data_IF_217802946737
#
_entry.id   IF_217802946737
#
_cell.length_a   1.000
_cell.length_b   1.000
_cell.length_c   1.000
_cell.angle_alpha   90.00
_cell.angle_beta   90.00
_cell.angle_gamma   90.00
#
_symmetry.space_group_name_H-M   'P 1'
#
loop_
_entity.id
_entity.type
_entity.pdbx_description
1 polymer ?
#
# COMPACT_ATOMS: atom_id res chain seq x y z
N UNK A 1 6.65 13.77 13.52
CA UNK A 1 5.68 13.46 12.25
C UNK A 1 4.85 12.68 13.07
N UNK A 2 3.26 13.25 12.84
CA UNK A 2 2.11 11.98 13.11
C UNK A 2 2.67 10.67 11.92
N UNK A 3 2.14 9.87 12.72
CA UNK A 3 1.92 8.13 11.87
C UNK A 3 1.01 8.26 11.20
N UNK A 4 1.06 8.08 9.39
CA UNK A 4 0.34 7.93 8.61
C UNK A 4 -0.52 6.77 9.06
N UNK A 5 -0.64 5.88 9.85
CA UNK A 5 -1.83 4.55 10.67
C UNK A 5 -2.38 5.63 11.63
N UNK A 6 -1.81 6.24 12.42
CA UNK A 6 -2.75 6.89 13.19
C UNK A 6 -3.60 8.08 12.88
N UNK A 7 -3.29 8.71 11.58
CA UNK A 7 -3.65 9.35 10.92
C UNK A 7 -5.30 8.82 10.30
N UNK A 8 -5.16 7.72 9.82
CA UNK A 8 -6.38 6.97 8.95
C UNK A 8 -7.37 6.28 10.17
N UNK A 9 -7.20 6.02 11.12
CA UNK A 9 -8.24 5.83 12.72
C UNK A 9 -8.72 6.99 12.79
N UNK A 10 -8.41 7.94 12.88
CA UNK A 10 -9.09 9.31 13.36
C UNK A 10 -10.45 9.51 12.80
N UNK A 11 -10.44 9.19 11.66
CA UNK A 11 -11.53 9.77 10.88
C UNK A 11 -13.18 8.54 11.25
N UNK A 12 -13.10 7.25 12.14
CA UNK A 12 -13.91 6.56 13.08
C UNK A 12 -14.38 7.27 14.36
N UNK A 13 -14.81 8.50 14.33
CA UNK A 13 -15.21 8.98 15.58
C UNK A 13 -16.81 8.04 16.34
N UNK A 14 -16.65 6.84 16.90
CA UNK A 14 -17.06 6.17 17.42
C UNK A 14 -17.17 5.57 18.68
N UNK A 15 -16.04 5.96 19.50
CA UNK A 15 -15.17 5.13 20.53
C UNK A 15 -15.65 5.83 21.70
N UNK A 16 -16.76 5.21 22.42
CA UNK A 16 -16.44 5.39 24.17
C UNK A 16 -15.20 5.42 24.44
N UNK A 17 -15.33 6.57 26.00
CA UNK A 17 -14.31 6.55 26.90
C UNK A 17 -13.76 5.12 27.68
N UNK A 18 -12.73 4.52 26.96
CA UNK A 18 -12.54 3.79 28.10
C UNK A 18 -11.59 2.56 27.06
N UNK A 19 -11.88 1.97 26.02
CA UNK A 19 -10.82 0.99 25.26
C UNK A 19 -9.96 1.85 24.24
N UNK A 20 -8.48 1.39 24.92
CA UNK A 20 -7.72 1.94 23.92
C UNK A 20 -7.53 0.54 22.29
N UNK A 21 -8.00 1.50 21.19
CA UNK A 21 -8.09 0.56 19.50
C UNK A 21 -7.41 -0.11 19.24
N UNK A 22 -7.01 -1.09 19.41
CA UNK A 22 -5.64 -1.77 18.87
C UNK A 22 -5.62 -1.83 17.39
N UNK A 23 -4.85 -0.89 17.06
CA UNK A 23 -5.05 -0.48 15.17
C UNK A 23 -4.32 -1.84 14.84
N UNK A 24 -4.60 -2.66 13.87
CA UNK A 24 -4.13 -3.64 13.27
C UNK A 24 -3.57 -2.81 12.03
N UNK A 25 -2.56 -3.11 11.02
CA UNK A 25 -2.23 -2.44 10.04
C UNK A 25 -0.87 -3.82 9.42
N UNK A 26 -1.07 -4.31 7.91
CA UNK A 26 -0.17 -5.36 7.09
C UNK A 26 0.07 -4.53 6.29
N UNK A 27 1.87 -4.17 5.65
CA UNK A 27 2.56 -3.20 5.04
C UNK A 27 3.44 -4.12 4.16
N UNK A 28 3.07 -4.51 2.92
CA UNK A 28 3.39 -4.85 1.70
C UNK A 28 4.65 -3.95 1.83
N UNK A 29 6.06 -4.68 1.05
CA UNK A 29 6.82 -3.52 0.62
C UNK A 29 7.71 -4.41 -0.59
N UNK A 30 6.78 -3.74 -1.76
CA UNK A 30 6.84 -4.06 -3.22
C UNK A 30 8.16 -3.65 -4.40
N UNK A 31 8.83 -4.24 -4.71
CA UNK A 31 10.42 -3.67 -5.22
C UNK A 31 11.22 -2.61 -4.68
N UNK A 32 10.78 -2.87 -3.23
CA UNK A 32 11.79 -2.10 -2.59
C UNK A 32 11.39 -2.40 -1.28
N UNK A 33 12.64 -2.40 -0.23
CA UNK A 33 13.49 -3.19 0.50
C UNK A 33 12.22 -2.36 2.45
N UNK A 34 11.65 -3.16 2.94
CA UNK A 34 11.39 -2.69 4.52
C UNK A 34 12.26 -1.88 4.97
N UNK A 35 12.23 -0.52 5.66
CA UNK A 35 12.75 -0.29 6.79
C UNK A 35 13.43 -0.92 7.71
N UNK A 36 14.37 -0.96 8.67
CA UNK A 36 13.97 -1.51 10.27
C UNK A 36 13.00 -1.61 10.49
N UNK A 37 12.35 -2.00 11.47
CA UNK A 37 11.46 -1.97 12.50
C UNK A 37 11.17 -1.21 13.35
N UNK A 38 12.09 -0.90 13.73
CA UNK A 38 12.34 0.21 15.30
C UNK A 38 11.86 1.46 14.73
N UNK A 39 12.05 1.84 13.05
CA UNK A 39 11.77 3.07 12.49
C UNK A 39 10.15 3.29 12.54
N UNK A 40 9.56 2.18 11.98
CA UNK A 40 7.64 1.98 12.09
C UNK A 40 7.39 2.10 13.52
N UNK A 41 8.18 2.24 14.59
CA UNK A 41 7.32 2.09 16.13
C UNK A 41 7.69 1.27 16.85
N UNK A 42 8.39 1.77 17.64
CA UNK A 42 8.40 0.72 18.84
C UNK A 42 7.13 0.39 19.88
N UNK A 43 7.13 -0.85 19.86
CA UNK A 43 5.41 -1.36 20.56
C UNK A 43 5.42 -1.35 22.09
N UNK A 44 6.42 0.00 22.62
CA UNK A 44 6.06 0.41 23.97
C UNK A 44 4.48 1.07 24.46
N UNK A 45 3.96 1.22 23.16
CA UNK A 45 2.44 1.25 23.98
C UNK A 45 1.39 0.15 22.91
N UNK A 46 0.87 -0.70 23.73
CA UNK A 46 0.44 -1.66 23.43
C UNK A 46 -1.05 -1.95 22.19
N UNK A 47 -1.12 -0.86 21.50
CA UNK A 47 -2.39 -0.07 20.68
C UNK A 47 -2.22 -0.60 19.22
N UNK A 48 -0.92 -0.48 18.84
CA UNK A 48 -0.57 -0.72 17.24
C UNK A 48 0.39 -2.45 17.22
N UNK A 49 -0.51 -2.66 15.87
CA UNK A 49 0.24 -4.11 15.70
C UNK A 49 0.47 -3.84 14.44
N UNK A 50 1.51 -3.80 13.77
CA UNK A 50 2.35 -3.74 12.35
C UNK A 50 2.72 -5.04 11.82
N UNK A 51 2.45 -5.92 10.95
CA UNK A 51 3.09 -6.67 10.13
C UNK A 51 3.63 -6.14 8.79
N UNK A 52 4.90 -6.52 8.77
CA UNK A 52 5.39 -6.07 7.37
C UNK A 52 5.60 -7.30 6.57
N UNK A 53 5.11 -7.24 5.54
CA UNK A 53 5.87 -8.44 4.13
C UNK A 53 6.93 -7.83 3.39
N UNK A 54 7.82 -8.45 3.22
CA UNK A 54 9.00 -8.13 1.98
C UNK A 54 8.71 -9.05 0.68
N UNK A 55 8.08 -8.30 -0.09
CA UNK A 55 7.87 -8.69 -1.90
C UNK A 55 8.82 -8.28 -2.26
N UNK A 56 10.28 -8.51 -2.07
CA UNK A 56 11.15 -7.61 -3.04
C UNK A 56 11.18 -8.86 -4.41
N UNK A 57 11.35 -8.75 -5.43
CA UNK A 57 11.47 -9.58 -6.76
C UNK A 57 10.05 -10.00 -6.71
N UNK A 58 9.05 -10.16 -5.97
CA UNK A 58 7.64 -10.88 -5.96
C UNK A 58 7.17 -10.31 -7.75
N UNK A 59 6.64 -10.57 -8.24
CA UNK A 59 5.74 -10.84 -9.86
C UNK A 59 4.50 -9.83 -9.43
N UNK A 60 4.63 -8.89 -10.11
CA UNK A 60 3.05 -7.93 -9.73
C UNK A 60 1.62 -8.70 -9.65
N UNK A 61 1.87 -9.85 -10.35
CA UNK A 61 0.45 -10.86 -10.14
C UNK A 61 0.09 -11.87 -8.84
N UNK A 62 1.32 -11.91 -8.32
CA UNK A 62 1.58 -12.41 -7.49
C UNK A 62 1.18 -11.82 -5.80
N UNK A 63 1.92 -10.56 -5.87
CA UNK A 63 1.47 -9.06 -5.27
C UNK A 63 -0.22 -9.16 -5.02
N UNK A 64 -0.86 -8.86 -6.19
CA UNK A 64 -2.53 -9.00 -6.05
C UNK A 64 -3.40 -10.15 -5.54
N UNK A 65 -2.59 -11.83 -5.83
CA UNK A 65 -2.57 -12.95 -5.47
C UNK A 65 -2.89 -12.53 -4.18
N UNK A 66 -1.34 -11.70 -3.33
CA UNK A 66 -1.22 -12.14 -1.48
C UNK A 66 -2.23 -10.98 -1.08
N UNK A 67 -2.50 -9.93 -1.86
CA UNK A 67 -3.75 -8.83 -1.17
C UNK A 67 -5.03 -9.58 -1.39
N UNK A 68 -5.30 -10.05 -2.20
CA UNK A 68 -6.76 -10.84 -2.46
C UNK A 68 -7.07 -11.51 -1.18
N UNK A 69 -6.47 -12.31 -0.37
CA UNK A 69 -6.61 -13.14 0.35
C UNK A 69 -6.32 -12.46 1.90
N UNK A 70 -6.15 -11.21 1.85
CA UNK A 70 -5.72 -10.31 3.36
C UNK A 70 -7.10 -9.51 2.97
N UNK A 71 -7.45 -9.27 2.19
CA UNK A 71 -8.22 -8.17 1.88
C UNK A 71 -9.79 -8.83 2.80
N UNK A 72 -10.47 -7.99 3.42
CA UNK A 72 -11.86 -8.52 4.06
C UNK A 72 -12.81 -8.12 3.21
N UNK A 73 -13.79 -9.06 2.58
CA UNK A 73 -15.13 -9.21 1.52
C UNK A 73 -15.82 -7.66 2.08
N UNK A 74 -16.52 -7.20 0.96
CA UNK A 74 -17.28 -5.59 1.18
C UNK A 74 -18.59 -5.97 2.40
N UNK A 75 -18.86 -7.08 2.83
CA UNK A 75 -20.14 -7.27 3.36
C UNK A 75 -19.68 -7.97 5.22
N UNK A 76 -18.92 -6.76 5.65
CA UNK A 76 -19.20 -6.64 7.20
C UNK A 76 -19.09 -5.46 8.05
N UNK A 77 -20.43 -5.29 7.82
CA UNK A 77 -20.76 -4.35 8.66
C UNK A 77 -20.99 -4.40 10.30
N UNK A 78 -19.83 -4.60 10.75
CA UNK A 78 -19.94 -5.22 12.17
C UNK A 78 -18.83 -5.85 12.65
N UNK A 79 -17.85 -6.03 11.57
CA UNK A 79 -16.30 -6.89 12.64
C UNK A 79 -15.55 -5.66 12.77
N UNK A 80 -15.49 -5.69 14.14
CA UNK A 80 -14.58 -4.84 15.05
C UNK A 80 -12.97 -5.37 14.38
N UNK A 81 -12.13 -4.18 13.92
CA UNK A 81 -11.19 -4.75 13.48
C UNK A 81 -10.80 -5.49 12.38
N UNK A 82 -10.97 -5.01 11.01
CA UNK A 82 -10.25 -5.78 9.51
C UNK A 82 -8.76 -4.45 9.66
N UNK A 83 -7.89 -5.54 9.52
CA UNK A 83 -6.50 -4.92 9.64
C UNK A 83 -6.36 -4.11 8.46
N UNK A 84 -5.67 -2.69 8.54
CA UNK A 84 -5.77 -1.86 7.22
C UNK A 84 -4.45 -2.60 6.47
N UNK A 85 -4.44 -2.62 5.25
CA UNK A 85 -3.58 -3.44 4.11
C UNK A 85 -3.20 -2.15 3.37
N UNK A 86 -1.58 -2.02 3.63
CA UNK A 86 -1.55 -0.78 2.95
C UNK A 86 -0.03 -1.90 2.13
N UNK A 87 0.22 -1.23 0.96
CA UNK A 87 1.42 -1.38 -0.27
C UNK A 87 2.38 -0.33 -0.42
N UNK A 88 3.71 -0.44 0.33
CA UNK A 88 4.82 0.62 -0.06
C UNK A 88 5.39 0.28 -1.76
N UNK A 89 5.67 0.92 -2.46
CA UNK A 89 5.85 0.56 -3.87
C UNK A 89 6.90 2.03 -4.17
N UNK A 90 7.44 1.70 -5.33
CA UNK A 90 8.20 3.25 -6.30
C UNK A 90 6.77 3.24 -7.32
N UNK A 91 6.96 5.06 -7.17
CA UNK A 91 5.74 5.55 -8.27
C UNK A 91 6.20 5.19 -9.21
N UNK A 92 7.48 4.84 -9.78
CA UNK A 92 8.36 4.25 -11.31
C UNK A 92 7.15 2.92 -11.63
N UNK A 93 6.95 2.36 -10.82
CA UNK A 93 6.08 1.09 -11.08
C UNK A 93 4.67 0.60 -11.86
N UNK A 94 5.07 0.30 -13.14
CA UNK A 94 3.33 0.84 -13.83
C UNK A 94 2.72 -0.37 -13.68
N UNK A 95 3.16 -1.51 -13.39
CA UNK A 95 2.48 -2.35 -12.98
C UNK A 95 0.88 -2.03 -12.39
N UNK A 96 1.47 -0.75 -10.95
CA UNK A 96 0.25 -0.81 -10.24
C UNK A 96 -1.06 -0.14 -11.12
N UNK A 97 -0.48 0.93 -11.99
CA UNK A 97 -1.34 1.98 -12.61
C UNK A 97 -2.82 1.13 -12.48
N UNK A 98 -3.07 0.22 -13.23
CA UNK A 98 -4.20 -0.46 -13.71
C UNK A 98 -5.08 -0.47 -11.93
N UNK A 99 -4.46 -0.53 -10.83
CA UNK A 99 -5.06 -0.40 -9.97
C UNK A 99 -5.74 0.76 -9.07
N UNK A 100 -4.81 1.92 -9.99
CA UNK A 100 -5.12 2.98 -8.98
C UNK A 100 -5.74 3.99 -9.60
N UNK A 101 -6.23 4.02 -10.68
CA UNK A 101 -7.41 4.78 -11.98
C UNK A 101 -8.53 4.60 -11.40
N UNK A 102 -9.12 6.19 -11.55
CA UNK A 102 -10.48 6.22 -11.52
C UNK A 102 -11.36 5.64 -12.18
N UNK A 103 -12.76 5.31 -12.11
CA UNK A 103 -13.57 4.77 -12.64
C UNK A 103 -14.08 5.09 -13.80
N UNK A 104 -13.49 6.03 -14.61
CA UNK A 104 -13.73 6.41 -15.54
C UNK A 104 -13.28 6.02 -16.90
N UNK A 105 -12.85 5.04 -16.95
CA UNK A 105 -12.27 4.24 -18.14
C UNK A 105 -12.46 2.48 -18.18
N UNK A 106 -13.95 2.61 -18.55
CA UNK A 106 -14.19 0.92 -18.63
C UNK A 106 -13.17 0.36 -19.57
N UNK A 107 -12.54 -0.65 -19.03
CA UNK A 107 -12.16 -1.69 -18.90
C UNK A 107 -11.21 -2.65 -17.48
N UNK A 108 -11.83 -3.58 -17.26
CA UNK A 108 -11.29 -4.98 -16.38
C UNK A 108 -11.76 -4.21 -14.93
N UNK A 109 -12.80 -4.70 -14.28
CA UNK A 109 -13.59 -5.05 -13.24
C UNK A 109 -11.86 -5.51 -12.41
N UNK A 110 -10.81 -4.70 -11.96
CA UNK A 110 -9.97 -4.86 -11.00
C UNK A 110 -10.86 -5.74 -9.39
N UNK A 111 -10.94 -6.23 -8.79
CA UNK A 111 -11.20 -6.52 -7.39
C UNK A 111 -10.86 -5.25 -6.56
N UNK A 112 -9.99 -4.46 -6.67
CA UNK A 112 -8.92 -3.93 -5.86
C UNK A 112 -8.59 -2.81 -6.48
N UNK A 113 -8.55 -1.85 -5.45
CA UNK A 113 -8.34 -0.49 -5.56
C UNK A 113 -7.23 0.19 -4.90
N UNK A 114 -6.34 0.58 -5.07
CA UNK A 114 -5.07 1.23 -4.34
C UNK A 114 -5.36 2.99 -4.07
N UNK A 115 -5.41 3.35 -3.20
CA UNK A 115 -5.78 4.64 -3.02
C UNK A 115 -4.36 5.41 -2.66
N UNK A 116 -3.94 6.16 -3.17
CA UNK A 116 -2.80 6.93 -2.33
C UNK A 116 -2.99 7.40 -1.43
N UNK A 117 -2.49 7.29 -0.20
CA UNK A 117 -2.10 7.93 1.41
C UNK A 117 -1.32 8.74 0.94
N UNK A 118 0.17 8.78 0.54
CA UNK A 118 1.71 8.95 0.51
C UNK A 118 2.33 9.19 -0.02
N UNK A 119 3.12 10.17 -0.65
CA UNK A 119 3.98 9.92 -1.40
C UNK A 119 5.47 11.00 -1.27
N UNK A 120 7.01 9.70 -1.62
CA UNK A 120 7.75 10.94 -1.68
C UNK A 120 9.39 11.03 -2.87
N UNK A 121 9.37 11.73 -3.32
CA UNK A 121 9.59 12.63 -4.88
C UNK A 121 11.41 11.89 -4.75
N UNK A 122 11.84 11.95 -3.83
CA UNK A 122 13.19 11.84 -3.79
C UNK A 122 14.24 10.47 -3.98
N UNK A 123 12.99 9.58 -3.92
CA UNK A 123 13.58 7.95 -4.01
C UNK A 123 13.53 7.72 -5.38
N UNK A 124 14.81 6.90 -6.12
CA UNK A 124 15.13 6.25 -6.87
C UNK A 124 14.75 4.69 -7.33
N UNK A 125 13.66 4.54 -8.34
CA UNK A 125 13.87 2.53 -8.10
C UNK A 125 14.93 2.39 -9.18
N UNK A 126 15.63 1.03 -8.62
CA UNK A 126 16.51 1.32 -9.54
C UNK A 126 16.41 -0.55 -10.30
N UNK A 127 15.44 -0.78 -9.38
CA UNK A 127 14.82 -2.83 -9.46
C UNK A 127 14.27 -2.62 -10.77
N UNK A 128 13.30 -1.47 -11.35
CA UNK A 128 12.42 -1.10 -12.58
C UNK A 128 12.86 -0.72 -13.99
N UNK A 129 14.23 -1.23 -13.71
CA UNK A 129 15.26 -0.73 -15.07
C UNK A 129 15.04 -1.97 -15.37
N UNK A 130 14.40 -2.38 -16.36
CA UNK A 130 14.01 -3.48 -17.80
C UNK A 130 14.63 -2.56 -19.00
N UNK A 131 16.38 -2.44 -19.13
CA UNK A 131 16.70 -1.92 -20.22
C UNK A 131 16.32 -2.87 -21.16
N UNK A 132 16.64 -3.79 -21.48
CA UNK A 132 16.30 -5.45 -22.21
C UNK A 132 15.18 -5.09 -23.07
N UNK A 133 14.04 -4.73 -22.31
CA UNK A 133 12.89 -4.90 -23.52
C UNK A 133 12.12 -3.30 -23.92
N UNK A 134 12.32 -2.85 -22.72
CA UNK A 134 12.15 -1.36 -23.29
C UNK A 134 13.13 -0.59 -23.61
N UNK A 135 14.35 -0.82 -23.09
CA UNK A 135 15.52 0.26 -24.28
C UNK A 135 15.95 1.31 -22.94
N UNK A 136 17.11 1.51 -23.23
CA UNK A 136 17.74 2.75 -22.15
C UNK A 136 16.84 4.08 -22.18
N UNK A 137 16.84 4.48 -23.03
CA UNK A 137 16.01 6.07 -23.36
C UNK A 137 14.61 5.99 -22.64
N UNK A 138 13.81 5.58 -22.62
CA UNK A 138 12.22 5.38 -22.10
C UNK A 138 12.69 5.04 -21.08
N UNK A 139 13.19 3.71 -20.70
CA UNK A 139 13.28 3.53 -19.20
C UNK A 139 14.23 4.59 -18.08
N UNK A 140 14.94 5.16 -18.74
CA UNK A 140 15.45 6.42 -17.54
C UNK A 140 14.57 7.50 -18.31
N UNK A 141 13.72 8.22 -18.64
CA UNK A 141 12.77 8.91 -19.23
C UNK A 141 11.88 8.95 -17.58
N UNK A 142 11.05 7.24 -17.68
CA UNK A 142 10.48 6.43 -17.08
C UNK A 142 10.86 6.82 -15.53
N UNK A 143 12.30 6.64 -15.32
CA UNK A 143 12.24 6.33 -13.68
C UNK A 143 12.88 7.63 -13.11
N UNK A 144 13.57 8.59 -13.87
CA UNK A 144 13.42 10.11 -13.61
C UNK A 144 12.06 10.60 -13.47
N UNK A 145 11.18 10.53 -14.45
CA UNK A 145 9.88 11.36 -14.49
C UNK A 145 9.55 10.76 -13.62
N UNK A 146 8.46 9.68 -13.13
CA UNK A 146 8.04 8.91 -12.28
C UNK A 146 8.50 8.58 -11.12
N UNK A 147 9.61 8.96 -10.57
CA UNK A 147 10.49 8.99 -9.55
C UNK A 147 10.03 8.95 -8.26
N UNK A 148 9.94 7.86 -7.16
CA UNK A 148 9.62 8.51 -5.82
C UNK A 148 9.43 6.71 -4.93
N UNK A 149 8.44 6.97 -3.54
CA UNK A 149 8.10 6.39 -3.03
C UNK A 149 6.84 6.72 -2.99
N UNK A 150 5.95 5.71 -2.90
CA UNK A 150 4.26 5.74 -2.66
C UNK A 150 3.73 4.61 -1.34
N UNK A 151 2.74 5.10 -0.67
CA UNK A 151 2.18 4.36 0.06
C UNK A 151 0.97 4.61 -0.40
N UNK A 152 0.10 3.09 -0.98
CA UNK A 152 -1.18 3.14 -1.09
C UNK A 152 -2.08 1.99 0.08
N UNK A 153 -3.24 2.71 -0.10
CA UNK A 153 -4.27 1.94 1.31
C UNK A 153 -5.09 0.44 0.12
N UNK A 154 -4.71 -0.55 0.57
CA UNK A 154 -5.84 -1.62 -0.53
C UNK A 154 -7.29 -1.47 -0.21
N UNK A 155 -8.14 -1.90 -1.27
CA UNK A 155 -9.45 -2.21 -0.41
C UNK A 155 -9.64 -3.23 -2.26
N UNK A 156 -10.97 -3.69 -1.26
CA UNK A 156 -11.57 -4.31 -2.50
C UNK A 156 -12.62 -2.98 -3.38
N UNK A 157 -13.02 -2.95 -4.80
CA UNK A 157 -13.58 -2.39 -5.54
C UNK A 157 -14.86 -2.39 -5.34
N UNK A 158 -15.45 -1.34 -5.33
CA UNK A 158 -17.03 -1.05 -4.81
C UNK A 158 -17.63 -2.03 -3.26
N UNK A 159 -16.65 -1.79 -1.97
CA UNK A 159 -16.79 -1.53 -0.98
C UNK A 159 -17.14 0.01 -0.80
N UNK A 160 -18.09 0.42 -0.32
CA UNK A 160 -17.94 1.92 0.34
C UNK A 160 -18.25 1.69 2.22
#
# INVERSE_FOLDING_TARGET
>A
MPSIISASSVESNDALPGEIPVVSATVFWWKTYSPPLWLLGTNDNSSLNIETRDLMGVPGPNLIEELEKLLPPCNVAGSKQAGSVFVVAPKSAAFLDRYTFLPSSSSVSSALELHELWSYRKHINLDDLDFGTEGVYPTLRRVIGRRGLAVWRAKRAGCN
#
